data_IF_692209333549
#
_entry.id   IF_692209333549
#
_cell.length_a   1.000
_cell.length_b   1.000
_cell.length_c   1.000
_cell.angle_alpha   90.00
_cell.angle_beta   90.00
_cell.angle_gamma   90.00
#
_symmetry.space_group_name_H-M   'P 1'
#
loop_
_entity.id
_entity.type
_entity.pdbx_description
1 polymer ?
#
# COMPACT_ATOMS: atom_id res chain seq x y z
N UNK A 1 -11.74 21.38 17.35
CA UNK A 1 -11.15 20.04 16.81
C UNK A 1 -9.90 19.89 17.98
N UNK A 2 -9.34 18.98 17.84
CA UNK A 2 -8.23 18.48 18.99
C UNK A 2 -7.37 17.44 17.91
N UNK A 3 -5.96 17.04 18.49
CA UNK A 3 -5.16 16.89 17.88
C UNK A 3 -5.63 15.26 18.33
N UNK A 4 -6.34 15.12 19.35
CA UNK A 4 -6.84 13.84 20.03
C UNK A 4 -8.51 13.97 20.31
N UNK A 5 -9.05 13.04 20.06
CA UNK A 5 -10.40 13.20 20.81
C UNK A 5 -11.14 11.83 21.13
N UNK A 6 -11.63 11.60 22.70
CA UNK A 6 -11.98 10.56 22.91
C UNK A 6 -12.60 9.67 22.87
N UNK A 7 -12.04 8.20 22.57
CA UNK A 7 -12.81 7.05 21.96
C UNK A 7 -14.17 6.75 22.32
N UNK A 8 -14.42 7.21 23.82
CA UNK A 8 -16.06 7.47 23.63
C UNK A 8 -16.13 8.40 24.95
N UNK A 9 -17.34 9.42 24.66
CA UNK A 9 -17.84 10.32 25.63
C UNK A 9 -18.82 10.00 26.33
N UNK A 10 -19.03 9.80 27.52
CA UNK A 10 -20.49 9.47 28.07
C UNK A 10 -22.10 9.87 27.83
N UNK A 11 -22.91 10.25 28.07
CA UNK A 11 -23.98 10.47 27.66
C UNK A 11 -24.47 11.29 28.45
N UNK A 12 -23.69 12.13 29.92
CA UNK A 12 -23.63 13.15 30.64
C UNK A 12 -22.54 14.04 30.90
N UNK A 13 -22.65 15.40 30.96
CA UNK A 13 -21.47 16.28 31.03
C UNK A 13 -20.66 15.43 31.97
N UNK A 14 -20.73 14.62 33.21
CA UNK A 14 -19.94 14.62 34.17
C UNK A 14 -19.26 13.22 33.59
N UNK A 15 -19.69 12.15 32.38
CA UNK A 15 -19.08 11.14 32.33
C UNK A 15 -17.13 11.59 32.18
N UNK A 16 -16.66 10.87 32.75
CA UNK A 16 -15.24 10.43 32.03
C UNK A 16 -14.88 10.12 30.79
N UNK A 17 -13.91 10.87 30.25
CA UNK A 17 -13.80 11.15 28.56
C UNK A 17 -12.75 9.68 29.10
N UNK A 18 -12.67 8.37 27.97
CA UNK A 18 -11.97 7.41 27.95
C UNK A 18 -11.07 7.96 26.53
N UNK A 19 -10.00 7.18 26.73
CA UNK A 19 -8.80 7.48 25.77
C UNK A 19 -8.40 5.52 25.61
N UNK A 20 -8.03 5.98 24.66
CA UNK A 20 -7.13 4.40 23.90
C UNK A 20 -5.84 4.36 24.56
N UNK A 21 -5.20 3.45 24.24
CA UNK A 21 -3.77 3.78 24.68
C UNK A 21 -2.97 4.45 23.25
N UNK A 22 -3.55 4.08 22.05
CA UNK A 22 -3.30 4.64 21.06
C UNK A 22 -3.69 6.37 20.97
N UNK A 23 -4.39 6.84 22.22
CA UNK A 23 -4.85 8.10 22.23
C UNK A 23 -3.42 8.95 22.74
N UNK A 24 -3.30 7.78 24.00
CA UNK A 24 -2.12 8.25 25.02
C UNK A 24 -0.50 8.12 24.24
N UNK A 25 -0.28 7.31 23.42
CA UNK A 25 0.60 7.10 22.58
C UNK A 25 0.29 8.62 21.76
N UNK A 26 -0.69 9.10 21.19
CA UNK A 26 -0.40 10.05 20.25
C UNK A 26 0.03 11.12 20.88
N UNK A 27 -0.40 11.53 22.64
CA UNK A 27 -0.02 12.74 23.23
C UNK A 27 1.28 12.45 23.65
N UNK A 28 1.64 11.53 23.50
CA UNK A 28 3.52 11.65 24.45
C UNK A 28 4.26 11.76 22.51
N UNK A 29 3.62 11.70 21.65
CA UNK A 29 4.21 12.19 20.08
C UNK A 29 3.88 13.67 20.03
N UNK A 30 2.84 13.98 20.32
CA UNK A 30 2.49 15.43 20.03
C UNK A 30 3.39 16.38 21.27
N UNK A 31 3.69 15.82 22.69
CA UNK A 31 4.72 16.69 23.44
C UNK A 31 6.42 16.87 22.63
N UNK A 32 6.36 15.43 22.40
CA UNK A 32 8.19 15.38 22.17
C UNK A 32 8.29 16.32 21.36
N UNK A 33 7.37 16.45 19.97
CA UNK A 33 7.33 17.74 18.76
C UNK A 33 7.31 18.77 19.67
N UNK A 34 6.55 18.96 20.41
CA UNK A 34 6.27 20.06 20.99
C UNK A 34 7.74 20.94 21.99
N UNK A 35 7.96 19.88 23.29
CA UNK A 35 9.02 19.91 24.32
C UNK A 35 10.15 19.69 23.43
N UNK A 36 10.59 18.79 22.78
CA UNK A 36 11.97 18.25 22.73
C UNK A 36 12.45 19.28 21.03
N UNK A 37 11.37 19.38 20.20
CA UNK A 37 11.68 19.59 18.54
C UNK A 37 11.77 20.95 18.97
N UNK A 38 10.96 21.88 19.84
CA UNK A 38 10.35 23.27 19.80
C UNK A 38 9.15 23.68 18.87
N UNK A 39 8.57 22.29 18.26
CA UNK A 39 7.85 23.04 17.32
C UNK A 39 6.36 23.32 18.02
N UNK A 40 5.65 24.38 17.48
CA UNK A 40 3.85 24.79 18.06
C UNK A 40 2.72 23.68 17.44
N UNK A 41 2.16 24.62 18.23
CA UNK A 41 0.55 23.11 17.90
C UNK A 41 0.23 22.82 16.34
N UNK A 42 0.35 24.13 15.56
CA UNK A 42 0.08 23.90 14.45
C UNK A 42 1.23 23.41 13.43
N UNK A 43 2.41 23.62 13.77
CA UNK A 43 3.14 22.64 13.03
C UNK A 43 3.15 21.36 13.37
N UNK A 44 2.83 20.95 14.54
CA UNK A 44 2.28 19.66 14.77
C UNK A 44 1.01 19.06 13.75
N UNK A 45 0.22 19.86 13.87
CA UNK A 45 -1.00 19.74 13.36
C UNK A 45 -0.67 19.06 11.55
N UNK A 46 0.00 20.02 11.38
CA UNK A 46 1.36 20.21 10.19
C UNK A 46 1.95 18.49 9.99
N UNK A 47 2.41 18.52 10.55
CA UNK A 47 3.31 17.45 10.76
C UNK A 47 2.43 16.24 10.68
N UNK A 48 1.58 15.72 11.68
CA UNK A 48 0.72 14.89 11.42
C UNK A 48 -0.35 14.72 10.20
N UNK A 49 -0.85 16.03 9.61
CA UNK A 49 -1.30 15.81 8.46
C UNK A 49 -0.34 15.22 7.39
N UNK A 50 1.04 15.67 7.29
CA UNK A 50 1.70 15.56 6.93
C UNK A 50 2.11 13.61 6.97
N UNK A 51 2.63 12.90 7.73
CA UNK A 51 2.49 11.84 8.09
C UNK A 51 1.11 11.13 7.47
N UNK A 52 -0.18 11.46 7.79
CA UNK A 52 -1.20 10.76 7.04
C UNK A 52 -1.35 10.84 5.23
N UNK A 53 -0.96 11.58 5.11
CA UNK A 53 -0.78 11.90 3.66
C UNK A 53 0.45 10.60 3.05
N UNK A 54 1.81 10.94 3.58
CA UNK A 54 2.57 9.77 3.50
C UNK A 54 2.32 8.39 3.51
N UNK A 55 1.80 7.99 5.02
CA UNK A 55 1.16 6.78 4.72
C UNK A 55 -0.27 6.33 3.93
N UNK A 56 -0.81 7.37 3.18
CA UNK A 56 -1.88 6.98 2.42
C UNK A 56 -1.17 6.78 1.08
N UNK A 57 -0.31 7.42 0.44
CA UNK A 57 0.75 7.63 -0.90
C UNK A 57 1.52 6.28 -0.67
N UNK A 58 1.85 6.24 0.48
CA UNK A 58 2.55 4.67 0.43
C UNK A 58 1.62 3.27 0.49
N UNK A 59 0.59 3.43 0.63
CA UNK A 59 -0.32 2.05 0.38
C UNK A 59 -0.60 2.32 -0.88
N UNK A 60 -1.31 3.90 -1.59
CA UNK A 60 -1.11 3.74 -3.16
C UNK A 60 -0.46 3.00 -4.16
N UNK A 61 0.84 3.65 -3.63
CA UNK A 61 2.12 3.37 -4.41
C UNK A 61 2.15 1.59 -4.42
N UNK A 62 2.32 1.11 -3.02
CA UNK A 62 2.23 -0.67 -3.10
C UNK A 62 0.69 -1.25 -3.52
N UNK A 63 -0.47 -0.98 -3.78
CA UNK A 63 -1.66 -1.26 -4.35
C UNK A 63 -1.00 -1.15 -6.06
N UNK A 64 -0.09 -0.12 -6.35
CA UNK A 64 0.46 0.09 -8.25
C UNK A 64 1.71 -0.86 -8.30
N UNK A 65 2.33 -1.28 -7.25
CA UNK A 65 3.62 -1.93 -7.52
C UNK A 65 2.87 -3.59 -7.78
N UNK A 66 2.61 -3.96 -7.11
CA UNK A 66 1.08 -5.26 -7.04
C UNK A 66 0.51 -5.43 -8.54
N UNK A 67 -0.22 -4.37 -8.85
CA UNK A 67 -1.23 -4.31 -10.50
C UNK A 67 0.54 -4.27 -11.54
N UNK A 68 1.30 -3.78 -11.59
CA UNK A 68 2.44 -3.75 -12.10
C UNK A 68 2.79 -5.23 -12.38
N UNK A 69 3.35 -5.95 -11.50
CA UNK A 69 3.72 -7.25 -11.27
C UNK A 69 2.94 -8.14 -11.87
N UNK A 70 1.64 -8.39 -11.44
CA UNK A 70 0.87 -8.89 -11.98
C UNK A 70 0.75 -8.58 -13.50
N UNK A 71 0.70 -7.60 -13.78
CA UNK A 71 0.26 -7.66 -15.83
C UNK A 71 1.63 -7.81 -16.32
N UNK A 72 2.85 -7.60 -15.40
CA UNK A 72 4.34 -8.29 -15.88
C UNK A 72 4.36 -10.18 -16.28
N UNK A 73 3.75 -10.14 -14.71
CA UNK A 73 3.84 -11.92 -14.97
C UNK A 73 3.09 -12.47 -16.08
N UNK A 74 1.41 -11.96 -16.21
CA UNK A 74 0.53 -12.06 -17.78
C UNK A 74 1.17 -12.24 -18.67
N UNK A 75 1.52 -10.80 -18.99
CA UNK A 75 2.68 -10.66 -20.14
C UNK A 75 3.66 -12.12 -20.27
N UNK A 76 4.74 -12.10 -19.16
CA UNK A 76 5.34 -13.01 -19.47
C UNK A 76 4.73 -14.35 -19.84
N UNK A 77 3.45 -14.85 -19.34
CA UNK A 77 3.24 -16.09 -19.31
C UNK A 77 2.70 -16.38 -20.97
N UNK A 78 1.89 -15.27 -21.27
CA UNK A 78 1.29 -14.89 -22.99
C UNK A 78 2.62 -15.36 -23.80
N UNK A 79 3.69 -14.71 -23.69
CA UNK A 79 4.25 -14.76 -24.35
C UNK A 79 5.22 -16.40 -24.46
N UNK A 80 5.84 -16.82 -23.23
CA UNK A 80 5.48 -18.22 -23.18
C UNK A 80 4.71 -19.46 -23.84
N UNK A 81 3.48 -19.23 -23.44
CA UNK A 81 2.50 -19.81 -24.50
C UNK A 81 2.84 -19.55 -25.57
N UNK A 82 3.11 -18.49 -26.27
CA UNK A 82 2.95 -18.27 -27.63
C UNK A 82 4.21 -19.02 -28.16
N UNK A 83 5.26 -18.76 -27.52
CA UNK A 83 6.42 -19.42 -27.90
C UNK A 83 6.17 -20.64 -27.64
N UNK A 84 5.72 -21.41 -27.09
CA UNK A 84 5.33 -22.96 -26.90
C UNK A 84 4.88 -23.47 -27.83
N UNK A 85 3.68 -22.58 -28.42
CA UNK A 85 2.75 -22.70 -30.27
C UNK A 85 3.43 -22.99 -31.02
N UNK A 86 4.33 -22.03 -31.26
CA UNK A 86 5.12 -22.10 -32.38
C UNK A 86 6.11 -22.94 -32.58
N UNK A 87 6.48 -23.16 -31.55
CA UNK A 87 7.95 -23.99 -30.90
C UNK A 87 7.26 -25.80 -31.52
N UNK A 88 5.77 -26.18 -31.50
CA UNK A 88 5.41 -27.45 -31.62
C UNK A 88 4.64 -27.00 -33.01
N UNK A 89 4.10 -26.66 -33.61
CA UNK A 89 3.91 -25.81 -34.90
C UNK A 89 5.20 -26.28 -35.78
N UNK A 90 6.20 -25.58 -35.72
CA UNK A 90 6.93 -25.55 -36.13
C UNK A 90 7.59 -27.20 -36.32
N UNK A 91 7.55 -28.21 -35.44
CA UNK A 91 8.26 -28.80 -35.02
C UNK A 91 7.54 -30.22 -36.26
N UNK A 92 5.80 -29.44 -36.00
CA UNK A 92 5.07 -30.30 -36.67
C UNK A 92 5.33 -29.92 -38.46
N UNK A 93 5.40 -29.03 -38.77
CA UNK A 93 5.73 -28.89 -40.17
C UNK A 93 6.85 -29.38 -40.41
N UNK A 94 8.36 -29.89 -39.80
CA UNK A 94 9.36 -29.92 -40.01
C UNK A 94 9.10 -32.08 -39.86
N UNK A 95 8.41 -32.91 -39.13
CA UNK A 95 8.20 -33.85 -39.03
C UNK A 95 7.41 -34.38 -40.53
N UNK A 96 6.50 -33.36 -40.93
CA UNK A 96 5.89 -33.86 -42.26
C UNK A 96 6.54 -33.34 -43.33
N UNK A 97 7.67 -32.61 -43.50
CA UNK A 97 8.33 -32.36 -44.81
C UNK A 97 9.66 -33.54 -44.82
N UNK A 98 9.65 -34.30 -43.57
CA UNK A 98 10.73 -35.20 -43.43
C UNK A 98 10.42 -36.28 -44.06
N UNK A 99 8.96 -36.94 -43.89
CA UNK A 99 8.12 -38.07 -44.40
C UNK A 99 8.17 -37.87 -45.79
N UNK A 100 7.44 -36.44 -46.44
CA UNK A 100 7.49 -36.39 -47.94
C UNK A 100 8.62 -37.09 -48.70
N UNK A 101 9.56 -37.13 -48.45
CA UNK A 101 11.03 -36.85 -49.36
C UNK A 101 11.38 -38.48 -49.01
N UNK A 102 10.57 -39.74 -48.82
CA UNK A 102 11.12 -41.08 -49.12
C UNK A 102 9.75 -41.59 -49.76
#
# INVERSE_FOLDING_TARGET
>A
MGLISPARKGNSPHSPRLYSDSDIERVIQIRNLMQDLGVNLAGVETILHMRNLIEQMQIENRERLEQVQQQMEQEMQRLQDQHISETRRLKGIIERLQHDKM
#
